data_IF_035276339459
#
_entry.id   IF_035276339459
#
_cell.length_a   1.000
_cell.length_b   1.000
_cell.length_c   1.000
_cell.angle_alpha   90.00
_cell.angle_beta   90.00
_cell.angle_gamma   90.00
#
_symmetry.space_group_name_H-M   'P 1'
#
loop_
_entity.id
_entity.type
_entity.pdbx_description
1 polymer ?
#
# COMPACT_ATOMS: atom_id res chain seq x y z
N UNK A 1 -3.00 -5.11 -10.74
CA UNK A 1 -3.87 -4.12 -11.27
C UNK A 1 -4.37 -3.02 -10.63
N UNK A 2 -5.18 -3.35 -9.61
CA UNK A 2 -5.99 -2.84 -8.94
C UNK A 2 -4.57 -1.13 -7.97
N UNK A 3 -3.87 -1.78 -7.78
CA UNK A 3 -2.65 -0.67 -6.86
C UNK A 3 -2.50 -0.07 -8.21
N UNK A 4 -1.89 -0.93 -9.25
CA UNK A 4 -1.60 0.42 -10.71
C UNK A 4 -2.27 1.29 -11.26
N UNK A 5 -3.40 1.30 -10.86
CA UNK A 5 -5.17 2.26 -11.25
C UNK A 5 -5.19 3.02 -10.86
N UNK A 6 -4.29 2.70 -9.24
CA UNK A 6 -4.59 4.37 -8.22
C UNK A 6 -3.11 5.14 -8.10
N UNK A 7 -2.15 4.49 -8.22
CA UNK A 7 -0.59 4.80 -8.35
C UNK A 7 0.01 4.64 -9.30
N UNK A 8 0.77 5.94 -9.74
CA UNK A 8 1.74 6.02 -10.70
C UNK A 8 2.59 4.70 -10.77
N UNK A 9 3.28 4.24 -12.19
CA UNK A 9 3.95 3.03 -12.10
C UNK A 9 5.45 3.60 -11.63
N UNK A 10 5.67 4.71 -11.31
CA UNK A 10 7.04 4.63 -10.75
C UNK A 10 6.91 5.02 -9.18
N UNK A 11 5.74 4.88 -8.73
CA UNK A 11 5.76 4.43 -7.18
C UNK A 11 5.30 3.00 -7.12
N UNK A 12 4.84 2.79 -7.62
CA UNK A 12 4.56 1.06 -7.17
C UNK A 12 6.14 0.50 -7.69
N UNK A 13 6.73 0.76 -8.09
CA UNK A 13 8.44 0.52 -8.71
C UNK A 13 9.18 0.51 -7.36
N UNK A 14 9.26 2.45 -6.97
CA UNK A 14 9.69 2.17 -5.81
C UNK A 14 9.32 1.39 -4.69
N UNK A 15 8.15 1.25 -3.93
CA UNK A 15 7.94 -0.03 -3.05
C UNK A 15 8.29 -0.97 -3.61
N UNK A 16 7.93 -1.48 -4.76
CA UNK A 16 8.44 -2.93 -4.74
C UNK A 16 9.87 -2.92 -4.76
N UNK A 17 10.75 -2.21 -4.94
CA UNK A 17 11.99 -2.60 -4.96
C UNK A 17 13.01 -2.11 -3.63
N UNK A 18 12.22 -0.93 -2.86
CA UNK A 18 13.18 -0.34 -2.04
C UNK A 18 13.56 -1.86 -1.03
N UNK A 19 12.56 -2.64 -0.71
CA UNK A 19 13.45 -3.51 0.54
C UNK A 19 14.20 -4.52 -0.36
N UNK A 20 14.84 -4.54 -1.65
CA UNK A 20 15.96 -4.99 -2.07
C UNK A 20 16.98 -4.29 -2.44
N UNK A 21 17.15 -2.62 -1.54
CA UNK A 21 18.10 -2.09 -1.57
C UNK A 21 18.40 -2.07 0.17
N UNK A 22 20.08 -1.11 0.22
CA UNK A 22 20.75 -1.48 0.95
C UNK A 22 20.33 -0.11 2.23
N UNK A 23 20.36 -0.13 3.47
CA UNK A 23 19.93 0.21 4.38
C UNK A 23 20.15 2.05 4.42
N UNK A 24 21.14 2.40 3.52
CA UNK A 24 22.11 3.71 3.09
C UNK A 24 21.44 3.88 2.24
N UNK A 25 20.58 3.30 1.30
CA UNK A 25 19.51 3.78 -0.55
C UNK A 25 18.65 4.02 0.39
N UNK A 26 17.88 3.21 1.29
CA UNK A 26 16.37 3.27 1.89
C UNK A 26 16.40 4.06 2.93
N UNK A 27 17.29 4.98 3.92
CA UNK A 27 17.87 6.05 4.45
C UNK A 27 17.93 7.59 3.54
N UNK A 28 18.33 7.33 2.75
CA UNK A 28 18.86 8.28 1.49
C UNK A 28 17.22 8.89 1.07
N UNK A 29 16.37 7.34 1.02
CA UNK A 29 15.29 7.65 0.32
C UNK A 29 14.03 8.07 0.85
N UNK A 30 14.02 7.41 2.04
CA UNK A 30 13.56 8.48 3.45
C UNK A 30 13.42 10.33 3.55
N UNK A 31 14.31 10.23 2.91
CA UNK A 31 14.81 12.15 3.19
C UNK A 31 14.34 13.13 2.21
N UNK A 32 13.33 11.86 1.08
CA UNK A 32 12.87 12.52 0.27
C UNK A 32 11.35 12.67 -0.01
N UNK A 33 10.52 12.07 1.58
CA UNK A 33 9.49 11.56 1.52
C UNK A 33 9.06 12.51 3.14
N UNK A 34 7.87 12.51 3.03
CA UNK A 34 7.20 13.26 4.87
C UNK A 34 7.53 12.19 5.23
N UNK A 35 7.21 11.93 6.31
CA UNK A 35 7.04 11.21 7.56
C UNK A 35 6.87 10.03 7.15
N UNK A 36 7.92 9.55 6.70
CA UNK A 36 8.10 7.50 6.62
C UNK A 36 9.07 7.09 6.89
N UNK A 37 9.35 5.88 6.91
CA UNK A 37 10.50 4.85 6.62
C UNK A 37 10.47 3.95 5.81
N UNK A 38 11.63 3.14 5.70
CA UNK A 38 12.00 2.05 4.51
C UNK A 38 13.06 0.70 5.74
N UNK A 39 12.22 -0.12 5.42
CA UNK A 39 13.32 -1.28 6.26
C UNK A 39 12.90 -2.49 4.77
N UNK A 40 14.09 -3.49 5.15
CA UNK A 40 13.77 -4.91 4.02
C UNK A 40 12.43 -5.86 4.14
N UNK A 41 11.30 -5.46 5.01
CA UNK A 41 9.90 -6.21 5.02
C UNK A 41 8.69 -4.92 4.69
N UNK A 42 9.27 -3.68 4.07
CA UNK A 42 8.55 -2.82 3.26
C UNK A 42 7.85 -3.30 2.50
N UNK A 43 8.17 -3.48 1.67
CA UNK A 43 7.91 -4.01 0.20
C UNK A 43 6.31 -5.03 0.44
N UNK A 44 6.84 -6.01 0.84
CA UNK A 44 6.29 -7.21 1.11
C UNK A 44 4.94 -6.74 1.98
N UNK A 45 5.25 -6.32 3.23
CA UNK A 45 4.35 -5.88 3.85
C UNK A 45 2.79 -4.96 3.04
N UNK A 46 3.78 -4.01 2.26
CA UNK A 46 3.00 -3.20 1.40
C UNK A 46 1.58 -3.92 0.79
N UNK A 47 2.03 -4.85 -0.27
CA UNK A 47 1.11 -6.00 -0.93
C UNK A 47 0.40 -6.61 -0.45
N UNK A 48 1.13 -6.96 1.18
CA UNK A 48 0.11 -7.91 1.67
C UNK A 48 -0.96 -6.78 2.11
N UNK A 49 -0.98 -5.72 2.68
CA UNK A 49 -1.94 -4.86 3.64
C UNK A 49 -2.76 -4.77 2.23
N UNK A 50 -2.68 -4.07 0.88
CA UNK A 50 -3.09 -4.06 0.22
C UNK A 50 -4.24 -5.59 -0.43
N UNK A 51 -3.44 -6.10 -0.29
CA UNK A 51 -4.06 -7.81 -0.74
C UNK A 51 -5.04 -8.29 0.44
N UNK A 52 -4.75 -7.99 1.46
CA UNK A 52 -5.55 -8.52 2.33
C UNK A 52 -6.95 -7.45 2.51
N UNK A 53 -6.76 -6.26 2.62
CA UNK A 53 -7.61 -5.22 2.71
C UNK A 53 -8.68 -5.77 1.31
N UNK A 54 -8.69 -5.98 0.13
CA UNK A 54 -8.95 -6.69 -1.16
C UNK A 54 -10.05 -7.64 -0.69
N UNK A 55 -9.41 -8.78 -0.25
CA UNK A 55 -9.98 -10.00 -0.08
C UNK A 55 -10.79 -9.76 0.97
N UNK A 56 -10.93 -9.14 2.09
CA UNK A 56 -11.62 -9.38 3.62
C UNK A 56 -12.97 -8.26 2.89
N UNK A 57 -12.58 -6.99 1.69
CA UNK A 57 -14.25 -6.52 1.24
C UNK A 57 -14.33 -7.06 -0.03
N UNK A 58 -14.02 -8.11 -0.30
CA UNK A 58 -14.54 -8.99 -1.54
C UNK A 58 -15.66 -10.26 -0.37
N UNK A 59 -15.27 -10.51 -0.13
CA UNK A 59 -15.75 -11.38 1.30
C UNK A 59 -17.29 -10.60 2.10
N UNK A 60 -17.18 -9.39 1.95
CA UNK A 60 -18.48 -8.84 2.59
C UNK A 60 -19.20 -8.41 1.64
N UNK A 61 -18.54 -8.08 0.30
CA UNK A 61 -19.31 -7.61 -1.27
C UNK A 61 -20.10 -8.87 -1.83
N UNK A 62 -19.77 -10.05 -1.17
CA UNK A 62 -20.37 -11.39 -1.57
C UNK A 62 -20.87 -12.15 -0.69
N UNK A 63 -21.80 -11.44 0.38
CA UNK A 63 -22.32 -11.54 1.28
C UNK A 63 -21.77 -12.98 2.13
N UNK A 64 -20.19 -13.48 2.25
CA UNK A 64 -19.53 -14.90 3.02
C UNK A 64 -19.65 -14.03 4.41
N UNK A 65 -19.23 -12.49 4.64
CA UNK A 65 -19.44 -11.82 6.09
C UNK A 65 -20.51 -10.66 5.92
N UNK A 66 -21.15 -10.40 6.81
CA UNK A 66 -22.18 -9.35 7.18
C UNK A 66 -21.19 -8.09 7.41
N UNK A 67 -19.87 -8.02 7.57
CA UNK A 67 -18.88 -7.01 8.35
C UNK A 67 -17.28 -7.24 8.32
N UNK A 68 -16.59 -6.96 8.62
CA UNK A 68 -15.01 -6.86 8.79
C UNK A 68 -14.55 -5.88 9.26
N UNK A 69 -13.22 -6.02 9.89
CA UNK A 69 -12.17 -5.44 10.19
C UNK A 69 -10.52 -5.52 9.49
N UNK A 70 -10.14 -4.95 8.90
CA UNK A 70 -8.69 -5.38 8.66
C UNK A 70 -7.44 -4.88 9.21
N UNK A 71 -6.97 -5.18 10.25
CA UNK A 71 -5.83 -4.93 11.08
C UNK A 71 -4.25 -5.15 10.43
N UNK A 72 -4.15 -4.06 9.44
CA UNK A 72 -3.11 -4.02 8.21
C UNK A 72 -2.16 -3.09 8.91
N UNK A 73 -0.73 -3.36 8.68
CA UNK A 73 0.46 -2.06 8.55
C UNK A 73 0.75 -2.91 7.10
N UNK A 74 1.40 -1.49 6.05
CA UNK A 74 1.45 0.05 6.93
C UNK A 74 0.01 0.30 6.73
N UNK A 75 0.03 1.39 6.76
CA UNK A 75 -1.12 2.42 7.25
C UNK A 75 -1.91 2.72 5.44
N UNK A 76 -2.60 3.40 5.71
CA UNK A 76 -3.79 3.09 3.82
C UNK A 76 -4.39 4.64 3.79
N UNK A 77 -4.21 5.93 4.24
CA UNK A 77 -4.71 6.65 4.14
C UNK A 77 -4.29 8.06 3.41
N UNK A 78 -3.20 7.92 3.37
CA UNK A 78 -2.45 9.48 3.59
C UNK A 78 -1.75 9.58 1.93
N UNK A 79 -1.23 8.71 1.40
CA UNK A 79 -0.53 8.02 -0.01
C UNK A 79 -0.72 9.55 -0.64
N UNK A 80 -0.68 9.51 -1.73
CA UNK A 80 -0.57 10.42 -2.81
C UNK A 80 -0.98 9.40 -3.83
N UNK A 81 -0.75 9.79 -5.27
CA UNK A 81 -0.99 9.17 -6.46
C UNK A 81 0.46 8.99 -7.05
N UNK A 82 1.43 9.67 -6.61
CA UNK A 82 2.81 9.93 -7.16
C UNK A 82 3.73 9.29 -6.00
N UNK A 83 3.47 9.30 -4.70
CA UNK A 83 4.36 9.49 -3.74
C UNK A 83 3.66 8.93 -2.28
N UNK A 84 4.89 8.28 -1.83
CA UNK A 84 4.34 7.63 -0.29
C UNK A 84 4.68 8.53 0.66
N UNK A 85 3.79 8.90 1.93
CA UNK A 85 4.03 9.80 2.52
C UNK A 85 3.08 9.40 3.95
N UNK A 86 3.37 10.17 5.31
CA UNK A 86 2.59 9.84 6.99
C UNK A 86 2.76 8.27 7.21
N UNK A 87 3.58 7.73 6.78
CA UNK A 87 3.98 6.20 7.16
C UNK A 87 3.12 5.18 6.05
N UNK A 88 2.48 5.82 4.95
CA UNK A 88 1.49 4.92 4.17
C UNK A 88 2.19 4.95 2.75
N UNK A 89 2.15 3.30 2.27
CA UNK A 89 2.93 3.12 1.07
C UNK A 89 2.20 3.36 -0.27
N UNK A 90 0.88 2.46 -0.24
CA UNK A 90 -0.42 2.59 -0.81
C UNK A 90 -1.53 2.95 -0.35
N UNK A 91 -2.74 3.75 -0.81
CA UNK A 91 -3.99 3.80 -0.57
C UNK A 91 -5.01 3.00 -0.98
N UNK A 92 -4.91 2.31 0.36
CA UNK A 92 -5.62 0.57 -0.12
C UNK A 92 -7.26 0.95 0.20
N UNK A 93 -8.05 2.00 0.43
CA UNK A 93 -9.20 2.34 0.87
C UNK A 93 -9.66 2.57 -0.76
N UNK A 94 -8.67 3.26 -1.54
CA UNK A 94 -9.20 3.71 -2.34
C UNK A 94 -9.07 2.54 -4.03
N UNK A 95 -8.07 1.72 -3.58
CA UNK A 95 -7.96 0.90 -4.04
C UNK A 95 -8.93 -0.70 -4.08
N UNK A 96 -9.00 -0.58 -2.79
CA UNK A 96 -10.39 -1.47 -2.33
C UNK A 96 -11.55 -0.64 -3.11
N UNK A 97 -12.06 0.45 -3.04
CA UNK A 97 -13.33 1.07 -3.90
C UNK A 97 -13.12 0.87 -5.04
N UNK A 98 -11.77 0.79 -5.56
CA UNK A 98 -11.63 0.61 -7.39
C UNK A 98 -12.09 -0.58 -7.53
N UNK A 99 -11.83 -1.68 -6.65
CA UNK A 99 -11.70 -2.95 -6.99
C UNK A 99 -13.53 -3.77 -6.71
N UNK A 100 -14.62 -2.61 -5.70
CA UNK A 100 -15.71 -3.13 -5.92
C UNK A 100 -16.69 -2.76 -6.69
N UNK A 101 -16.10 -1.42 -7.34
CA UNK A 101 -16.89 -0.91 -8.61
C UNK A 101 -16.69 -1.23 -9.58
N UNK A 102 -15.20 -1.82 -10.02
CA UNK A 102 -14.90 -2.18 -11.34
C UNK A 102 -14.53 -3.58 -11.51
#
# INVERSE_FOLDING_TARGET
>A
KYIASMHATNHVNLINNISSKDNYYQNHTTEKFHYIYFNNDCSESAFLAAGFVIEVANKVATHEFTSAISLVRPPVHHVEHKQPTGFCFFNNVAIVANYILN
#
